data_IF_387167042554
#
_entry.id   IF_387167042554
#
_cell.length_a   1.000
_cell.length_b   1.000
_cell.length_c   1.000
_cell.angle_alpha   90.00
_cell.angle_beta   90.00
_cell.angle_gamma   90.00
#
_symmetry.space_group_name_H-M   'P 1'
#
loop_
_entity.id
_entity.type
_entity.pdbx_description
1 polymer ?
#
# COMPACT_ATOMS: atom_id res chain seq x y z
N UNK A 1 -13.28 -3.24 -14.46
CA UNK A 1 -12.38 -3.85 -14.32
C UNK A 1 -12.60 -4.43 -12.72
N UNK A 2 -12.93 -5.47 -11.55
CA UNK A 2 -12.78 -5.13 -10.18
C UNK A 2 -11.57 -4.75 -9.53
N UNK A 3 -12.20 -3.74 -8.92
CA UNK A 3 -11.46 -3.24 -7.76
C UNK A 3 -10.00 -4.05 -7.51
N UNK A 4 -8.61 -3.29 -7.23
CA UNK A 4 -7.72 -4.27 -7.09
C UNK A 4 -8.12 -3.68 -5.80
N UNK A 5 -7.66 -4.89 -4.13
CA UNK A 5 -7.76 -4.77 -3.22
C UNK A 5 -6.37 -3.96 -2.48
N UNK A 6 -5.35 -4.55 -3.13
CA UNK A 6 -4.30 -3.88 -3.41
C UNK A 6 -3.36 -3.19 -4.30
N UNK A 7 -2.89 -2.50 -3.91
CA UNK A 7 -2.10 -1.69 -4.98
C UNK A 7 -1.19 -1.10 -4.68
N UNK A 8 -0.11 -0.95 -5.31
CA UNK A 8 1.37 -0.62 -5.24
C UNK A 8 1.11 1.05 -5.91
N UNK A 9 0.99 1.89 -4.59
CA UNK A 9 1.16 3.18 -5.28
C UNK A 9 2.50 4.05 -5.29
N UNK A 10 3.89 3.23 -4.93
CA UNK A 10 4.71 4.03 -4.69
C UNK A 10 5.95 2.65 -4.70
N UNK A 11 7.00 2.63 -5.71
CA UNK A 11 7.87 1.65 -6.03
C UNK A 11 9.37 1.99 -6.23
N UNK A 12 10.28 1.95 -5.46
CA UNK A 12 11.71 2.94 -5.76
C UNK A 12 12.79 1.11 -5.69
N UNK A 13 13.87 2.10 -6.62
CA UNK A 13 14.78 0.51 -6.32
C UNK A 13 14.95 0.13 -7.61
N UNK A 14 15.97 -1.26 -8.09
CA UNK A 14 15.96 -1.93 -9.41
C UNK A 14 16.55 -3.11 -9.16
N UNK A 15 17.31 -3.46 -8.10
CA UNK A 15 17.84 -4.90 -7.67
C UNK A 15 17.36 -5.34 -6.00
N UNK A 16 17.55 -3.84 -5.34
CA UNK A 16 16.21 -3.77 -4.06
C UNK A 16 15.62 -2.84 -4.17
N UNK A 17 14.35 -3.74 -3.61
CA UNK A 17 12.76 -3.00 -4.30
C UNK A 17 12.31 -3.06 -3.24
N UNK A 18 11.90 -1.19 -2.70
CA UNK A 18 11.14 -0.77 -2.50
C UNK A 18 9.75 -0.28 -2.62
N UNK A 19 8.22 -1.10 -1.67
CA UNK A 19 6.58 -0.81 -2.32
C UNK A 19 6.35 -0.05 -1.59
N UNK A 20 5.42 0.83 -1.54
CA UNK A 20 4.73 1.09 -0.82
C UNK A 20 2.77 0.66 -1.13
N UNK A 21 2.63 -0.19 -0.59
CA UNK A 21 1.14 -0.68 -0.96
C UNK A 21 -0.01 -0.63 -0.25
N UNK A 22 -0.99 -0.20 -0.64
CA UNK A 22 -2.07 0.62 -0.54
C UNK A 22 -3.46 -0.63 0.22
N UNK A 23 -3.88 -1.05 1.31
CA UNK A 23 -5.35 -1.69 0.78
C UNK A 23 -6.04 -0.80 0.77
N UNK A 24 -7.09 -1.33 -0.39
CA UNK A 24 -8.03 -0.17 -0.87
C UNK A 24 -9.46 -0.35 -0.22
N UNK A 25 -9.61 -1.15 0.91
CA UNK A 25 -10.44 -1.50 1.45
C UNK A 25 -10.75 -1.17 2.98
N UNK A 26 -8.87 -0.43 3.57
CA UNK A 26 -9.12 0.21 4.70
C UNK A 26 -8.03 1.52 4.32
N UNK A 27 -7.77 1.62 3.17
CA UNK A 27 -6.47 3.35 3.19
C UNK A 27 -4.69 2.65 3.89
N UNK A 28 -5.01 1.42 4.26
CA UNK A 28 -4.12 1.01 5.15
C UNK A 28 -2.56 0.98 4.25
N UNK A 29 -1.45 1.21 4.83
CA UNK A 29 -0.45 1.30 4.30
C UNK A 29 0.78 0.27 4.67
N UNK A 30 1.35 -0.27 3.56
CA UNK A 30 2.29 -1.47 4.33
C UNK A 30 3.74 -1.27 3.18
N UNK A 31 4.79 -1.32 4.21
CA UNK A 31 6.25 -1.26 3.26
C UNK A 31 6.34 -2.34 2.88
N UNK A 32 6.48 -2.99 1.49
CA UNK A 32 7.55 -4.47 1.15
C UNK A 32 8.58 -4.05 0.67
N UNK A 33 9.72 -5.06 1.04
CA UNK A 33 11.27 -4.85 0.58
C UNK A 33 11.64 -6.08 0.02
N UNK A 34 11.97 -5.71 -1.23
CA UNK A 34 12.58 -7.31 -1.48
C UNK A 34 13.85 -7.09 -2.11
N UNK A 35 15.25 -8.00 -1.66
CA UNK A 35 15.99 -7.97 -2.10
C UNK A 35 16.68 -9.71 -2.45
N UNK A 36 17.38 -9.74 -3.82
CA UNK A 36 17.53 -10.90 -4.19
C UNK A 36 16.36 -11.81 -3.73
N UNK A 37 16.24 -12.81 -3.16
CA UNK A 37 15.68 -13.93 -2.90
C UNK A 37 14.81 -13.60 -1.28
N UNK A 38 15.48 -12.41 -0.94
CA UNK A 38 14.46 -11.82 0.55
C UNK A 38 13.46 -11.00 0.10
N UNK A 39 12.00 -11.52 1.14
CA UNK A 39 10.78 -10.78 1.33
C UNK A 39 10.44 -10.05 2.53
N UNK A 40 10.27 -8.91 2.78
CA UNK A 40 9.50 -8.48 3.78
C UNK A 40 8.91 -7.48 4.04
N UNK A 41 7.71 -7.69 4.62
CA UNK A 41 6.25 -6.84 4.49
C UNK A 41 6.05 -5.85 5.98
N UNK A 42 5.73 -4.77 6.74
CA UNK A 42 5.12 -4.18 7.62
C UNK A 42 4.39 -3.36 6.82
N UNK A 43 3.51 -3.40 8.41
CA UNK A 43 2.28 -1.87 8.03
C UNK A 43 3.21 -1.00 8.43
N UNK A 44 2.64 0.01 7.65
CA UNK A 44 3.57 1.32 8.28
C UNK A 44 2.88 2.39 9.18
N UNK A 45 3.13 2.74 10.08
CA UNK A 45 2.53 3.44 11.56
C UNK A 45 2.80 4.75 11.54
N UNK A 46 1.93 5.47 11.82
CA UNK A 46 1.86 7.08 12.21
C UNK A 46 2.85 7.42 13.46
N UNK A 47 2.95 8.42 13.82
CA UNK A 47 3.70 8.80 14.84
C UNK A 47 3.15 8.66 15.94
N UNK A 48 1.90 7.59 16.40
CA UNK A 48 0.53 7.94 17.45
C UNK A 48 1.13 6.28 17.39
N UNK A 49 1.91 5.23 16.73
CA UNK A 49 2.02 4.10 16.56
C UNK A 49 0.72 3.25 15.74
N UNK A 50 -0.66 4.25 15.62
CA UNK A 50 -1.38 3.41 14.69
C UNK A 50 -1.08 2.90 13.54
N UNK A 51 -1.70 2.37 12.52
CA UNK A 51 -1.28 1.89 11.21
C UNK A 51 -1.56 3.13 10.26
N UNK A 52 -0.75 3.40 9.81
CA UNK A 52 -0.64 5.06 8.56
C UNK A 52 -1.56 4.50 7.63
N UNK A 53 -2.41 5.27 6.95
CA UNK A 53 -3.77 5.08 6.22
C UNK A 53 -3.63 6.47 5.19
N UNK A 54 -4.04 6.10 3.74
CA UNK A 54 -3.57 7.34 3.00
C UNK A 54 -5.44 8.24 3.05
N UNK A 55 -4.87 8.74 3.19
CA UNK A 55 -6.33 9.99 3.75
C UNK A 55 -7.16 10.46 2.54
N UNK A 56 -5.86 10.36 1.28
CA UNK A 56 -6.32 10.97 0.12
C UNK A 56 -6.92 9.90 -0.58
N UNK A 57 -7.33 8.78 -0.18
CA UNK A 57 -8.04 7.38 -1.11
C UNK A 57 -8.98 7.13 -0.71
N UNK A 58 -10.03 7.68 -1.38
CA UNK A 58 -12.26 7.86 -1.20
C UNK A 58 -12.49 6.02 -2.05
N UNK A 59 -12.52 5.47 -0.94
CA UNK A 59 -12.65 3.81 -1.65
C UNK A 59 -14.45 4.03 -2.32
N UNK A 60 -15.15 5.10 -1.97
CA UNK A 60 -16.22 5.39 -2.67
C UNK A 60 -15.85 5.98 -4.15
N UNK A 61 -15.12 6.37 -4.60
CA UNK A 61 -14.78 6.79 -5.79
C UNK A 61 -14.25 5.97 -6.77
N UNK A 62 -13.29 5.11 -5.89
CA UNK A 62 -13.18 3.91 -6.72
C UNK A 62 -13.59 2.80 -7.13
N UNK A 63 -15.36 3.29 -6.61
CA UNK A 63 -16.01 1.96 -7.32
C UNK A 63 -16.79 2.57 -8.58
N UNK A 64 -16.49 1.67 -9.85
CA UNK A 64 -17.50 2.36 -10.80
C UNK A 64 -18.86 2.52 -11.00
N UNK A 65 -19.99 2.42 -9.85
CA UNK A 65 -20.97 2.39 -9.27
C UNK A 65 -21.64 3.88 -8.23
N UNK A 66 -21.15 4.80 -8.24
CA UNK A 66 -21.38 6.15 -8.16
C UNK A 66 -21.94 6.61 -9.11
#
# INVERSE_FOLDING_TARGET
>A
MKEKRFEVIEKQGKMEVFQVIRDNQTGVLYLSHSAGYGLGLTVMQGPDGKPLVDEDFNVNESSPLS
#
